data_IF_885352555353
#
_entry.id   IF_885352555353
#
_cell.length_a   1.000
_cell.length_b   1.000
_cell.length_c   1.000
_cell.angle_alpha   90.00
_cell.angle_beta   90.00
_cell.angle_gamma   90.00
#
_symmetry.space_group_name_H-M   'P 1'
#
loop_
_entity.id
_entity.type
_entity.pdbx_description
1 polymer ?
#
# COMPACT_ATOMS: atom_id res chain seq x y z
N UNK A 1 -8.65 8.81 -4.85
CA UNK A 1 -7.11 9.10 -4.05
C UNK A 1 -6.29 8.38 -3.94
N UNK A 2 -4.92 8.77 -4.56
CA UNK A 2 -4.06 7.87 -4.74
C UNK A 2 -2.98 8.08 -3.17
N UNK A 3 -2.58 7.23 -3.20
CA UNK A 3 -1.08 7.15 -2.46
C UNK A 3 -0.09 8.46 -2.81
N UNK A 4 0.61 9.29 -1.79
CA UNK A 4 1.30 10.77 -1.84
C UNK A 4 2.81 9.54 -2.64
N UNK A 5 3.31 10.56 -3.41
CA UNK A 5 4.41 9.89 -4.14
C UNK A 5 5.69 9.55 -3.19
N UNK A 6 6.04 10.53 -2.23
CA UNK A 6 6.86 9.82 -1.07
C UNK A 6 6.31 8.77 -0.34
N UNK A 7 5.17 8.29 -0.32
CA UNK A 7 4.82 6.76 0.22
C UNK A 7 5.08 6.56 -1.13
N UNK A 8 4.16 5.81 -2.10
CA UNK A 8 5.24 5.55 -3.40
C UNK A 8 6.20 5.31 -3.66
N UNK A 9 7.54 6.02 -3.26
CA UNK A 9 9.19 5.95 -3.08
C UNK A 9 9.29 4.60 -2.31
N UNK A 10 8.68 4.47 -1.31
CA UNK A 10 8.68 3.79 -0.06
C UNK A 10 8.19 2.30 -0.64
N UNK A 11 7.22 1.90 -1.44
CA UNK A 11 6.42 1.09 -1.47
C UNK A 11 7.13 0.43 -2.89
N UNK A 12 7.86 0.95 -3.77
CA UNK A 12 8.20 0.83 -4.89
C UNK A 12 10.16 -0.25 -4.07
N UNK A 13 10.40 -0.72 -3.27
CA UNK A 13 11.06 -0.63 -2.88
C UNK A 13 11.39 -2.22 -2.81
N UNK A 14 12.33 -2.73 -2.79
CA UNK A 14 12.40 -4.22 -2.25
C UNK A 14 12.74 -4.46 -1.02
N UNK A 15 12.27 -5.34 0.06
CA UNK A 15 12.34 -5.90 1.13
C UNK A 15 12.27 -7.11 1.46
N UNK A 16 12.73 -7.02 3.00
CA UNK A 16 12.69 -8.83 3.39
C UNK A 16 11.31 -9.15 2.85
N UNK A 17 11.48 -10.58 2.54
CA UNK A 17 10.40 -11.27 2.22
C UNK A 17 9.54 -11.95 3.15
N UNK A 18 7.97 -11.51 3.43
CA UNK A 18 7.11 -12.16 3.75
C UNK A 18 7.05 -11.67 5.83
N UNK A 19 7.36 -10.69 5.06
CA UNK A 19 7.63 -9.53 6.53
C UNK A 19 6.65 -8.52 6.53
N UNK A 20 6.67 -7.94 8.24
CA UNK A 20 5.66 -6.62 8.23
C UNK A 20 6.66 -5.47 8.38
N UNK A 21 6.73 -4.23 8.32
CA UNK A 21 7.62 -3.16 7.99
C UNK A 21 6.41 -2.12 8.13
N UNK A 22 6.79 -1.37 9.60
CA UNK A 22 6.15 -0.15 9.88
C UNK A 22 7.63 1.27 9.82
N UNK A 23 7.25 1.99 9.19
CA UNK A 23 8.11 3.16 9.19
C UNK A 23 6.84 4.53 9.24
N UNK A 24 7.88 5.76 9.76
CA UNK A 24 7.32 7.10 9.99
C UNK A 24 7.66 7.77 8.47
N UNK A 25 6.49 8.05 7.79
CA UNK A 25 6.73 9.56 6.92
C UNK A 25 6.29 10.50 6.89
N UNK A 26 7.35 11.53 7.73
CA UNK A 26 6.55 12.98 7.53
C UNK A 26 5.53 13.04 8.92
N UNK A 27 4.21 13.20 8.71
CA UNK A 27 2.91 13.18 9.18
C UNK A 27 2.43 11.85 9.38
N UNK A 28 2.63 10.93 8.15
CA UNK A 28 2.49 9.82 8.66
C UNK A 28 2.93 8.76 9.07
N UNK A 29 1.94 7.25 9.43
CA UNK A 29 2.75 6.09 9.97
C UNK A 29 2.35 5.38 8.90
N UNK A 30 3.17 4.71 7.96
CA UNK A 30 3.15 3.66 6.99
C UNK A 30 3.56 1.93 7.50
N UNK A 31 2.62 1.28 7.51
CA UNK A 31 2.22 -0.19 7.74
C UNK A 31 2.34 -0.86 6.77
N UNK A 32 3.04 -1.72 6.27
CA UNK A 32 2.88 -2.68 5.11
C UNK A 32 3.78 -4.19 4.98
N UNK A 33 3.35 -4.70 4.41
CA UNK A 33 3.47 -6.37 4.07
C UNK A 33 4.14 -6.75 2.93
N UNK A 34 4.90 -7.60 2.92
CA UNK A 34 5.78 -7.88 1.80
C UNK A 34 5.29 -9.50 1.82
N UNK A 35 5.57 -9.91 0.67
CA UNK A 35 5.46 -10.90 -0.11
C UNK A 35 6.43 -11.89 -0.18
N UNK A 36 6.95 -13.33 -0.82
CA UNK A 36 7.51 -13.95 -0.68
C UNK A 36 8.63 -13.57 -1.35
N UNK A 37 8.57 -12.64 -2.68
CA UNK A 37 9.38 -11.56 -3.55
C UNK A 37 10.08 -10.49 -2.86
N UNK A 38 9.39 -10.54 -1.58
CA UNK A 38 10.20 -9.30 -1.05
C UNK A 38 9.36 -7.77 -1.92
N UNK A 39 8.11 -7.80 -2.25
CA UNK A 39 7.25 -6.89 -2.90
C UNK A 39 6.21 -6.62 -1.66
N UNK A 40 5.61 -5.31 -1.40
CA UNK A 40 5.05 -4.64 -0.69
C UNK A 40 3.61 -5.20 -1.83
N UNK A 41 2.37 -5.97 -1.06
CA UNK A 41 1.10 -6.46 -1.17
C UNK A 41 0.36 -5.74 -0.76
N UNK A 42 0.24 -5.12 0.47
CA UNK A 42 -0.70 -4.28 1.70
C UNK A 42 -0.38 -3.28 2.38
N UNK A 43 -0.69 -2.03 2.09
CA UNK A 43 -0.21 -1.34 3.10
C UNK A 43 -1.36 -0.42 4.23
N UNK A 44 -1.04 0.03 5.12
CA UNK A 44 -1.78 1.10 5.81
C UNK A 44 -1.14 2.00 6.38
N UNK A 45 -1.90 3.30 5.62
CA UNK A 45 -1.52 4.90 6.46
C UNK A 45 -2.42 5.14 7.02
N UNK A 46 -1.51 5.47 8.18
CA UNK A 46 -2.08 6.23 9.25
C UNK A 46 -1.74 7.35 9.35
N UNK A 47 -2.76 8.78 9.96
CA UNK A 47 -2.14 9.91 10.24
C UNK A 47 -3.13 10.31 11.68
N UNK A 48 -1.97 10.73 12.60
CA UNK A 48 -2.33 10.94 13.67
C UNK A 48 -2.68 12.62 13.78
N UNK A 49 -4.36 12.80 13.72
CA UNK A 49 -4.84 14.39 13.59
C UNK A 49 -4.18 15.06 14.94
N UNK A 50 -4.29 16.39 15.32
CA UNK A 50 -4.11 17.94 15.84
C UNK A 50 -4.93 17.10 17.31
N UNK A 51 -6.16 16.34 17.17
CA UNK A 51 -7.50 16.17 18.33
C UNK A 51 -7.15 14.95 18.30
N UNK A 52 -5.43 13.85 18.31
CA UNK A 52 -5.73 13.03 19.13
C UNK A 52 -6.16 11.28 18.40
N UNK A 53 -7.27 11.89 17.04
CA UNK A 53 -7.42 10.79 16.51
C UNK A 53 -6.81 10.26 15.39
N UNK A 54 -6.64 8.93 15.51
CA UNK A 54 -5.96 8.29 14.07
C UNK A 54 -6.68 8.10 13.34
N UNK A 55 -6.83 8.12 12.33
CA UNK A 55 -7.42 7.95 10.98
C UNK A 55 -6.49 6.98 9.89
N UNK A 56 -6.71 5.65 9.87
CA UNK A 56 -6.09 4.68 9.20
C UNK A 56 -6.77 4.49 7.93
N UNK A 57 -6.17 4.31 6.71
CA UNK A 57 -7.06 3.78 5.46
C UNK A 57 -5.37 2.44 4.75
N UNK A 58 -6.72 1.36 4.79
CA UNK A 58 -5.65 0.52 3.84
C UNK A 58 -5.87 0.96 2.19
N UNK A 59 -4.91 0.25 2.07
CA UNK A 59 -4.46 -0.30 0.60
C UNK A 59 -3.77 -1.34 0.35
N UNK A 60 -4.77 -1.97 -1.29
CA UNK A 60 -4.37 -2.91 -1.93
C UNK A 60 -3.76 -2.92 -3.15
N UNK A 61 -2.13 -3.47 -3.12
CA UNK A 61 -1.48 -3.28 -4.80
C UNK A 61 -2.33 -4.42 -5.61
N UNK A 62 -2.69 -3.69 -6.63
CA UNK A 62 -3.48 -3.83 -7.97
C UNK A 62 -2.12 -4.44 -9.36
N UNK A 63 -2.22 -5.44 -9.37
CA UNK A 63 -0.71 -5.13 -10.63
C UNK A 63 -2.00 -5.97 -12.14
N UNK A 64 -2.06 -5.30 -12.73
CA UNK A 64 -2.88 -5.82 -13.92
C UNK A 64 -1.81 -6.27 -15.10
N UNK A 65 -1.92 -7.44 -15.29
CA UNK A 65 -0.75 -8.18 -15.95
C UNK A 65 -1.24 -8.32 -17.69
N UNK A 66 -1.43 -8.36 -19.03
CA UNK A 66 -1.86 -8.25 -20.31
C UNK A 66 -1.62 -9.95 -20.39
N UNK A 67 -2.21 -10.42 -21.62
CA UNK A 67 -2.40 -11.52 -21.89
C UNK A 67 -1.08 -12.42 -22.11
N UNK A 68 -0.19 -11.08 -22.23
CA UNK A 68 1.63 -11.85 -22.93
C UNK A 68 2.47 -11.90 -21.62
N UNK A 69 1.64 -11.58 -19.85
CA UNK A 69 2.26 -11.91 -18.92
C UNK A 69 3.01 -10.75 -18.32
N UNK A 70 2.83 -9.53 -19.86
CA UNK A 70 3.40 -8.01 -19.09
C UNK A 70 2.57 -7.17 -18.13
N UNK A 71 3.39 -6.63 -17.48
CA UNK A 71 2.54 -5.33 -16.40
C UNK A 71 1.85 -4.44 -16.84
N UNK A 72 0.82 -4.36 -17.48
CA UNK A 72 0.37 -2.79 -17.53
C UNK A 72 -0.52 -1.99 -17.03
N UNK A 73 -0.45 -2.01 -15.73
CA UNK A 73 -1.45 -1.49 -14.49
C UNK A 73 -0.40 -1.95 -13.26
N UNK A 74 0.24 -0.74 -12.74
CA UNK A 74 0.39 -1.05 -11.13
C UNK A 74 -0.26 0.29 -10.68
N UNK A 75 -0.76 -0.37 -9.61
CA UNK A 75 -1.96 0.85 -8.64
C UNK A 75 -2.24 0.59 -7.01
N UNK A 76 -2.19 1.19 -6.29
CA UNK A 76 -2.77 1.52 -4.57
C UNK A 76 -4.07 1.05 -5.13
N UNK A 77 -5.28 0.72 -4.54
CA UNK A 77 -6.50 0.47 -4.56
C UNK A 77 -6.87 1.00 -2.91
N UNK A 78 -7.46 2.12 -2.68
CA UNK A 78 -8.26 1.64 -0.94
C UNK A 78 -8.69 0.50 -0.93
N UNK A 79 -8.50 -0.54 0.32
CA UNK A 79 -9.44 -1.67 0.67
C UNK A 79 -10.77 -1.66 0.81
N UNK A 80 -11.35 -0.38 1.02
CA UNK A 80 -13.01 -0.14 1.50
C UNK A 80 -13.23 0.19 -0.25
N UNK A 81 -12.73 0.20 -1.01
CA UNK A 81 -13.19 0.22 -2.33
C UNK A 81 -12.74 -0.69 -3.15
N UNK A 82 -11.84 -1.89 -2.64
CA UNK A 82 -11.84 -3.58 -2.98
C UNK A 82 -12.49 -3.90 -2.96
N UNK A 83 -13.55 -3.92 -1.30
CA UNK A 83 -14.78 -4.56 -0.90
C UNK A 83 -16.12 -4.61 -1.79
N UNK A 84 -16.09 -3.56 -2.77
CA UNK A 84 -17.00 -2.95 -3.67
C UNK A 84 -17.16 -4.13 -5.14
N UNK A 85 -15.83 -4.51 -5.20
CA UNK A 85 -16.05 -5.57 -6.66
C UNK A 85 -15.88 -6.83 -6.07
N UNK A 86 -16.70 -7.35 -5.13
CA UNK A 86 -16.72 -8.60 -4.66
C UNK A 86 -18.21 -8.63 -4.01
N UNK A 87 -19.35 -8.58 -4.86
CA UNK A 87 -21.03 -8.50 -4.76
C UNK A 87 -21.23 -9.34 -6.25
#
# INVERSE_FOLDING_TARGET
MGLKEPILKILRKKYDCVSLIACSCNQYELSFKTDESGDPLQAFLERKTSKGNVKGQGYIRCMIHDASGRLNKDYWLPRNEFNRFII
#
